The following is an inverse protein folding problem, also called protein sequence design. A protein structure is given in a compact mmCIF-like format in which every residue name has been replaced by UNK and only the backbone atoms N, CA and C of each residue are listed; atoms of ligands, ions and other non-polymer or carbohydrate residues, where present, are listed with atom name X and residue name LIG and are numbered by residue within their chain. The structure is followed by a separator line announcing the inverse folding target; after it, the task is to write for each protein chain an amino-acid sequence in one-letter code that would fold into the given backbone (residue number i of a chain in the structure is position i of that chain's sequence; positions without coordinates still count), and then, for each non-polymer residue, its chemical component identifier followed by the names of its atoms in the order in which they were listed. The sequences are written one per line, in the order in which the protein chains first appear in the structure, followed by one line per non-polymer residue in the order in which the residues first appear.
data_IF_722478045734
#
_entry.id   IF_722478045734
#
_cell.length_a   1.000
_cell.length_b   1.000
_cell.length_c   1.000
_cell.angle_alpha   90.00
_cell.angle_beta   90.00
_cell.angle_gamma   90.00
#
_symmetry.space_group_name_H-M   'P 1'
#
loop_
_entity.id
_entity.type
_entity.pdbx_description
1 polymer ?
#
# COMPACT_ATOMS: atom_id res chain seq x y z
N UNK A 1 -4.14 33.71 -23.12
CA UNK A 1 -3.49 32.56 -22.76
C UNK A 1 -2.66 32.67 -20.98
N UNK A 2 -3.15 33.00 -20.09
CA UNK A 2 -2.09 33.40 -18.75
C UNK A 2 -1.50 31.83 -18.37
N UNK A 3 -0.26 32.25 -18.29
CA UNK A 3 0.58 31.43 -17.65
C UNK A 3 0.16 30.27 -16.58
N UNK A 4 -0.08 28.94 -16.26
CA UNK A 4 -0.16 28.49 -15.18
C UNK A 4 0.47 29.12 -14.02
N UNK A 5 0.17 29.57 -13.07
CA UNK A 5 0.95 29.54 -11.84
C UNK A 5 1.74 28.33 -11.47
N UNK A 6 2.64 28.48 -11.37
CA UNK A 6 3.77 27.73 -11.19
C UNK A 6 3.61 26.95 -9.44
N UNK A 7 3.65 25.81 -9.54
CA UNK A 7 3.73 25.15 -8.17
C UNK A 7 4.54 25.48 -7.21
N UNK A 8 4.33 26.52 -5.84
CA UNK A 8 5.01 26.69 -4.61
C UNK A 8 6.24 25.48 -4.34
N UNK A 9 7.18 25.85 -4.21
CA UNK A 9 8.55 25.31 -3.26
C UNK A 9 7.61 24.23 -2.56
N UNK A 10 7.01 24.61 -1.66
CA UNK A 10 6.42 23.93 -0.36
C UNK A 10 5.65 22.90 -0.76
N UNK A 11 4.55 23.18 -2.07
CA UNK A 11 3.60 22.11 -2.49
C UNK A 11 4.60 21.22 -3.24
N UNK A 12 5.54 21.04 -3.79
CA UNK A 12 6.30 20.44 -4.33
C UNK A 12 7.20 19.70 -2.99
N UNK A 13 7.59 19.78 -2.67
CA UNK A 13 8.09 19.27 -1.25
C UNK A 13 6.82 18.13 -0.49
N UNK A 14 5.63 18.81 -0.35
CA UNK A 14 4.93 17.83 0.11
C UNK A 14 4.64 16.60 -0.74
N UNK A 15 4.62 17.08 -1.86
CA UNK A 15 4.50 15.95 -2.90
C UNK A 15 5.59 14.70 -3.12
N UNK A 16 7.06 15.27 -3.14
CA UNK A 16 7.71 14.69 -2.49
C UNK A 16 8.10 13.77 -1.92
N UNK A 17 7.52 14.30 -0.65
CA UNK A 17 7.39 13.37 0.89
C UNK A 17 6.82 12.83 0.70
N UNK A 18 4.88 13.06 0.34
CA UNK A 18 4.24 12.17 0.26
C UNK A 18 4.52 10.91 -1.09
N UNK A 19 5.54 10.73 -1.92
CA UNK A 19 5.95 9.88 -3.03
C UNK A 19 6.73 9.03 -2.07
N UNK A 20 7.63 9.44 -1.47
CA UNK A 20 8.43 8.49 -0.28
C UNK A 20 7.89 7.89 0.72
N UNK A 21 7.16 8.20 1.64
CA UNK A 21 6.62 7.53 1.95
C UNK A 21 5.50 7.06 1.93
N UNK A 22 4.69 7.09 1.36
CA UNK A 22 3.76 6.61 0.27
C UNK A 22 4.59 4.97 -0.58
N UNK A 23 5.77 5.41 -1.19
CA UNK A 23 6.09 4.82 -1.76
C UNK A 23 6.73 3.73 -1.04
N UNK A 24 7.72 4.14 0.20
CA UNK A 24 8.05 3.17 1.03
C UNK A 24 7.00 2.27 1.63
N UNK A 25 5.98 2.68 2.08
CA UNK A 25 4.90 2.34 2.76
C UNK A 25 4.12 0.67 1.66
N UNK A 26 4.64 1.57 0.30
CA UNK A 26 3.67 0.41 -0.70
C UNK A 26 5.08 -0.51 -0.88
N UNK A 27 5.87 -0.56 -0.80
CA UNK A 27 7.02 -1.25 -0.90
C UNK A 27 6.61 -2.77 0.25
N UNK A 28 6.98 -2.29 1.58
CA UNK A 28 6.73 -2.69 2.97
C UNK A 28 5.53 -3.82 2.66
N UNK A 29 4.27 -2.96 2.23
CA UNK A 29 3.02 -3.85 1.87
C UNK A 29 3.08 -4.69 1.13
N UNK A 30 3.58 -4.92 -0.27
CA UNK A 30 4.21 -5.60 -1.07
C UNK A 30 5.15 -6.99 -0.75
N UNK A 31 6.14 -6.51 0.32
CA UNK A 31 6.93 -7.54 0.40
C UNK A 31 6.68 -8.62 1.72
N UNK A 32 5.77 -7.80 2.55
CA UNK A 32 4.62 -8.27 3.90
C UNK A 32 3.81 -9.19 3.70
N UNK A 33 3.07 -9.05 2.27
CA UNK A 33 2.05 -9.69 1.55
C UNK A 33 2.70 -10.41 0.99
N UNK A 34 3.44 -10.50 0.06
CA UNK A 34 4.44 -11.56 -0.21
C UNK A 34 4.67 -12.84 0.39
N UNK A 35 5.07 -12.78 1.66
CA UNK A 35 5.60 -13.23 2.83
C UNK A 35 4.35 -14.38 3.38
N UNK A 36 3.04 -13.54 3.27
CA UNK A 36 1.72 -14.05 3.87
C UNK A 36 1.20 -15.39 2.83
N UNK A 37 1.49 -15.16 1.27
CA UNK A 37 0.85 -15.28 0.32
C UNK A 37 2.25 -16.74 0.55
N UNK A 38 3.40 -16.98 0.47
CA UNK A 38 4.40 -17.57 0.34
C UNK A 38 3.88 -18.42 1.71
N UNK A 39 3.58 -18.19 2.47
CA UNK A 39 3.45 -18.70 3.71
C UNK A 39 2.04 -19.71 3.58
N UNK A 40 0.88 -19.61 3.26
CA UNK A 40 -0.12 -19.97 2.83
C UNK A 40 0.13 -20.90 1.49
N UNK A 41 0.34 -20.29 0.49
CA UNK A 41 0.15 -21.50 -0.48
C UNK A 41 2.27 -22.20 -1.08
N UNK A 42 3.01 -22.15 -0.19
CA UNK A 42 4.03 -22.52 -0.06
C UNK A 42 4.47 -23.90 0.43
N UNK A 43 5.59 -24.29 -0.11
CA UNK A 43 5.41 -26.04 1.38
C UNK A 43 5.54 -25.57 2.93
N UNK A 44 4.96 -27.23 3.42
CA UNK A 44 5.49 -26.45 4.69
C UNK A 44 6.45 -26.07 5.45
N UNK A 45 7.63 -26.11 4.82
CA UNK A 45 9.00 -26.01 5.46
C UNK A 45 9.30 -24.29 5.80
N UNK A 46 8.14 -23.61 4.79
CA UNK A 46 8.29 -22.61 4.51
C UNK A 46 7.74 -21.72 5.67
N UNK A 47 6.83 -22.16 6.42
CA UNK A 47 6.36 -21.58 7.29
C UNK A 47 5.09 -22.49 8.69
N UNK A 48 6.32 -23.54 8.95
CA UNK A 48 5.81 -24.61 10.04
C UNK A 48 4.36 -23.91 10.84
N UNK A 49 4.42 -22.84 11.16
CA UNK A 49 3.49 -22.51 12.22
C UNK A 49 2.67 -21.18 11.89
N UNK A 50 2.96 -20.94 11.15
CA UNK A 50 1.75 -19.68 10.27
C UNK A 50 1.93 -18.47 10.64
N UNK A 51 3.46 -18.28 11.14
CA UNK A 51 3.49 -17.22 11.66
C UNK A 51 3.61 -16.15 10.44
N UNK A 52 4.62 -16.06 9.41
CA UNK A 52 4.67 -15.73 8.13
C UNK A 52 3.43 -15.16 7.68
N UNK A 53 2.39 -16.21 7.62
CA UNK A 53 0.93 -16.03 7.56
C UNK A 53 -0.12 -14.65 8.09
N UNK A 54 0.65 -14.66 9.51
CA UNK A 54 -0.73 -14.43 10.71
C UNK A 54 0.25 -12.65 10.39
N UNK A 55 1.78 -12.43 10.68
CA UNK A 55 2.66 -11.49 11.21
C UNK A 55 2.10 -10.54 9.65
N UNK A 56 2.54 -11.10 8.54
CA UNK A 56 2.41 -10.91 7.31
C UNK A 56 1.46 -9.74 6.56
N UNK A 57 0.41 -10.71 6.60
CA UNK A 57 -0.84 -9.94 6.75
C UNK A 57 -1.29 -9.31 7.62
N UNK A 58 -0.98 -9.13 8.92
CA UNK A 58 -1.39 -7.86 10.09
C UNK A 58 -0.47 -6.87 9.54
N UNK A 59 0.93 -7.00 9.26
CA UNK A 59 1.92 -5.77 8.18
C UNK A 59 1.49 -5.56 7.22
N UNK A 60 0.79 -5.82 6.18
CA UNK A 60 0.75 -5.74 5.14
C UNK A 60 -0.43 -4.49 4.65
N UNK A 61 -1.77 -5.62 6.09
CA UNK A 61 -3.01 -4.08 6.18
C UNK A 61 -2.40 -2.87 6.68
N UNK A 62 -1.36 -2.56 7.78
CA UNK A 62 -0.71 -1.43 8.13
C UNK A 62 -0.43 -0.70 7.14
N UNK A 63 0.65 -0.85 6.47
CA UNK A 63 1.54 -1.06 6.02
C UNK A 63 0.95 -0.47 4.05
N UNK A 64 -0.02 -1.05 3.86
CA UNK A 64 -0.84 -0.75 2.73
C UNK A 64 -2.17 0.37 2.56
N UNK A 65 -2.85 0.28 3.91
CA UNK A 65 -2.96 1.38 4.41
C UNK A 65 -2.33 3.11 4.44
N UNK A 66 -0.95 2.99 5.09
CA UNK A 66 -0.62 4.39 4.91
C UNK A 66 0.00 4.55 3.16
N UNK A 67 0.10 3.08 2.75
CA UNK A 67 0.43 3.46 1.41
C UNK A 67 -0.81 4.02 0.43
N UNK A 68 -2.50 3.71 1.00
CA UNK A 68 -3.47 4.03 0.32
C UNK A 68 -3.90 5.28 -0.06
N UNK A 69 -3.68 5.85 1.85
CA UNK A 69 -3.59 7.14 1.75
C UNK A 69 -3.03 7.93 1.20
N UNK A 70 -1.48 7.91 1.36
CA UNK A 70 -0.28 8.88 1.16
C UNK A 70 -0.10 8.93 0.23
N UNK A 71 0.17 7.94 -0.91
CA UNK A 71 0.52 7.67 -2.52
C UNK A 71 -0.59 9.11 -3.22
N UNK A 72 -1.51 8.82 -3.38
CA UNK A 72 -2.54 10.23 -3.94
C UNK A 72 -1.83 11.47 -3.94
N UNK A 73 -1.43 11.45 -2.34
CA UNK A 73 -0.85 13.00 -2.27
C UNK A 73 0.59 13.42 -3.01
N UNK A 74 1.03 12.45 -3.93
CA UNK A 74 2.11 12.44 -4.59
C UNK A 74 1.52 13.53 -5.86
N UNK A 75 0.37 13.23 -6.29
CA UNK A 75 0.06 13.36 -7.29
C UNK A 75 -0.53 14.81 -7.52
N UNK A 76 -0.77 15.69 -8.87
CA UNK A 76 -1.61 16.99 -8.74
C UNK A 76 -2.90 16.93 -8.14
N UNK A 77 -3.47 18.21 -7.76
CA UNK A 77 -4.90 18.27 -7.15
C UNK A 77 -5.72 17.66 -8.12
N UNK A 78 -5.96 17.86 -9.60
CA UNK A 78 -7.05 16.90 -11.10
C UNK A 78 -6.74 15.32 -10.81
N UNK A 79 -5.75 14.69 -10.15
CA UNK A 79 -5.47 13.27 -10.36
C UNK A 79 -6.03 12.72 -8.94
N UNK A 80 -5.67 13.55 -7.73
CA UNK A 80 -5.56 13.21 -6.26
C UNK A 80 -7.03 12.21 -6.16
N UNK A 81 -7.63 12.73 -6.21
CA UNK A 81 -9.86 11.77 -6.14
C UNK A 81 -9.66 10.66 -6.65
N UNK A 82 -9.33 10.53 -7.99
CA UNK A 82 -9.45 9.37 -8.60
C UNK A 82 -8.26 8.38 -8.13
N UNK A 83 -7.00 8.81 -7.87
CA UNK A 83 -5.85 8.46 -7.05
C UNK A 83 -6.06 7.57 -6.12
N UNK A 84 -7.05 7.89 -4.99
CA UNK A 84 -7.63 7.59 -4.17
C UNK A 84 -8.29 6.85 -3.71
N UNK A 85 -9.46 7.03 -4.70
CA UNK A 85 -10.30 5.83 -4.58
C UNK A 85 -9.90 4.69 -5.29
N UNK A 86 -8.75 4.82 -6.65
CA UNK A 86 -8.19 3.48 -7.10
C UNK A 86 -7.05 2.80 -5.83
N UNK A 87 -6.83 3.60 -5.40
CA UNK A 87 -5.65 2.80 -4.34
C UNK A 87 -6.46 2.53 -2.78
N UNK A 88 -7.71 3.46 -2.51
CA UNK A 88 -8.49 2.58 -1.46
C UNK A 88 -9.05 1.61 -1.90
N UNK A 89 -9.89 1.35 -3.17
CA UNK A 89 -10.00 0.16 -3.85
C UNK A 89 -9.17 -1.12 -3.92
N UNK A 90 -8.35 -0.63 -4.68
CA UNK A 90 -7.11 -1.60 -4.12
C UNK A 90 -6.39 -2.32 -2.73
N UNK A 91 -6.44 -1.29 -2.27
CA UNK A 91 -6.00 -1.78 -0.54
C UNK A 91 -7.09 -2.51 -0.50
N UNK A 92 -8.44 -2.11 -0.07
CA UNK A 92 -9.87 -3.40 0.36
C UNK A 92 -9.71 -4.59 -0.17
N UNK A 93 -9.33 -4.76 -1.97
CA UNK A 93 -9.68 -5.76 -2.28
C UNK A 93 -8.64 -6.52 -1.69
N UNK A 94 -7.20 -6.34 -1.46
CA UNK A 94 -5.69 -6.82 -1.28
C UNK A 94 -6.30 -7.09 0.75
N UNK A 95 -6.80 -6.67 1.36
CA UNK A 95 -6.93 -6.52 2.66
C UNK A 95 -7.81 -7.62 2.67
N UNK A 96 -8.91 -8.14 1.90
CA UNK A 96 -10.10 -8.85 1.62
C UNK A 96 -9.52 -10.53 1.29
N UNK A 97 -8.77 -10.42 0.87
CA UNK A 97 -7.79 -11.64 0.03
C UNK A 97 -6.82 -11.87 1.16
N UNK A 98 -6.30 -11.16 1.68
CA UNK A 98 -5.21 -11.37 2.75
C UNK A 98 -5.68 -11.79 4.11
N UNK A 99 -7.04 -11.04 4.35
CA UNK A 99 -7.93 -11.93 5.21
C UNK A 99 -8.49 -13.08 5.28
N UNK A 100 -9.09 -14.09 3.78
CA UNK A 100 -9.45 -14.76 3.29
C UNK A 100 -8.52 -15.89 3.40
N UNK A 101 -6.90 -15.28 3.20
CA UNK A 101 -6.27 -16.04 3.50
C UNK A 101 -5.71 -17.03 4.59
N UNK A 102 -5.80 -15.71 5.72
CA UNK A 102 -5.71 -16.18 7.34
C UNK A 102 -6.88 -17.04 7.77
N UNK A 103 -8.17 -16.62 6.95
CA UNK A 103 -9.58 -17.57 7.62
C UNK A 103 -9.88 -18.88 6.96
N UNK A 104 -9.21 -18.90 6.08
CA UNK A 104 -9.34 -20.66 5.25
C UNK A 104 -8.09 -21.09 5.71
N UNK A 105 -7.30 -20.89 6.43
CA UNK A 105 -5.89 -21.11 6.80
C UNK A 105 -5.77 -22.36 7.24
#
# INVERSE_FOLDING_TARGET
MTPDPRPTAGATAARVMAAMIGGLAAALFLATAWVALRSRFGPPEVDMHGYGLIFGAVVAVMAGLVAALVLPLALPRGRRTTASLASLSLFVLSAIGLAAAVLTA
#
